data_IF_120568776778
#
_entry.id   IF_120568776778
#
_cell.length_a   1.000
_cell.length_b   1.000
_cell.length_c   1.000
_cell.angle_alpha   90.00
_cell.angle_beta   90.00
_cell.angle_gamma   90.00
#
_symmetry.space_group_name_H-M   'P 1'
#
loop_
_entity.id
_entity.type
_entity.pdbx_description
1 polymer ?
#
# COMPACT_ATOMS: atom_id res chain seq x y z
N UNK A 1 15.98 6.78 -4.14
CA UNK A 1 14.65 6.43 -3.91
C UNK A 1 14.49 5.21 -4.96
N UNK A 2 13.28 4.48 -3.92
CA UNK A 2 12.97 3.21 -4.86
C UNK A 2 11.53 3.47 -4.66
N UNK A 3 11.34 2.08 -6.27
CA UNK A 3 10.02 2.06 -6.14
C UNK A 3 9.58 0.79 -6.62
N UNK A 4 8.36 -0.16 -6.18
CA UNK A 4 8.22 -1.07 -6.97
C UNK A 4 6.66 -1.06 -7.81
N UNK A 5 6.79 -1.59 -8.31
CA UNK A 5 5.67 -1.68 -9.47
C UNK A 5 4.82 -2.69 -9.35
N UNK A 6 3.33 -2.12 -8.14
CA UNK A 6 2.43 -2.85 -7.84
C UNK A 6 1.25 -3.60 -8.87
N UNK A 7 1.79 -3.32 -10.13
CA UNK A 7 1.14 -4.22 -11.16
C UNK A 7 2.04 -5.64 -11.16
N UNK A 8 3.09 -5.51 -11.58
CA UNK A 8 3.89 -6.66 -11.35
C UNK A 8 4.01 -7.36 -10.42
N UNK A 9 3.51 -6.93 -9.35
CA UNK A 9 3.42 -7.71 -7.66
C UNK A 9 1.94 -7.94 -7.85
N UNK A 10 0.79 -7.55 -8.54
CA UNK A 10 -0.64 -8.33 -8.67
C UNK A 10 -0.12 -9.51 -9.61
N UNK A 11 0.17 -9.17 -10.54
CA UNK A 11 0.54 -9.98 -11.83
C UNK A 11 1.15 -11.62 -11.13
N UNK A 12 1.95 -11.20 -10.18
CA UNK A 12 2.90 -12.48 -9.90
C UNK A 12 1.47 -13.18 -8.39
N UNK A 13 0.71 -12.63 -8.38
CA UNK A 13 -0.43 -13.26 -7.66
C UNK A 13 -0.98 -14.70 -8.56
N UNK A 14 -1.27 -15.51 -7.61
CA UNK A 14 -1.65 -16.63 -7.93
C UNK A 14 -3.03 -16.20 -8.32
N UNK A 15 -3.76 -17.32 -9.33
CA UNK A 15 -5.78 -16.83 -9.78
C UNK A 15 -6.48 -16.98 -8.46
N UNK A 16 -5.96 -18.02 -7.77
CA UNK A 16 -7.12 -17.90 -6.60
C UNK A 16 -6.45 -16.88 -5.37
N UNK A 17 -5.08 -16.34 -4.98
CA UNK A 17 -4.81 -14.68 -4.82
C UNK A 17 -5.31 -13.94 -5.01
N UNK A 18 -5.68 -13.99 -6.48
CA UNK A 18 -6.18 -12.81 -7.03
C UNK A 18 -7.91 -12.94 -6.54
N UNK A 19 -8.87 -14.10 -6.95
CA UNK A 19 -10.07 -14.14 -6.42
C UNK A 19 -10.35 -13.78 -5.09
N UNK A 20 -9.38 -14.00 -4.00
CA UNK A 20 -9.25 -13.87 -2.59
C UNK A 20 -9.15 -12.21 -2.05
N UNK A 21 -8.06 -12.06 -3.04
CA UNK A 21 -8.09 -10.26 -2.86
C UNK A 21 -9.05 -9.52 -3.31
N UNK A 22 -9.45 -9.63 -4.21
CA UNK A 22 -10.45 -8.74 -5.37
C UNK A 22 -11.04 -8.07 -4.66
N UNK A 23 -12.14 -8.62 -3.29
CA UNK A 23 -13.36 -7.93 -2.43
C UNK A 23 -12.85 -7.45 -1.71
N UNK A 24 -11.40 -7.25 -1.00
CA UNK A 24 -10.99 -6.97 0.05
C UNK A 24 -10.87 -5.44 0.19
N UNK A 25 -11.44 -4.47 0.65
CA UNK A 25 -10.81 -3.35 0.91
C UNK A 25 -9.63 -2.88 2.46
N UNK A 26 -8.70 -2.36 1.87
CA UNK A 26 -7.77 -1.72 2.85
C UNK A 26 -8.30 -0.38 3.61
N UNK A 27 -8.33 -0.60 4.91
CA UNK A 27 -8.41 0.65 5.89
C UNK A 27 -6.88 1.32 5.96
N UNK A 28 -7.04 2.73 5.57
CA UNK A 28 -6.04 3.91 5.70
C UNK A 28 -6.15 4.77 6.70
N UNK A 29 -5.68 4.70 7.72
CA UNK A 29 -5.95 5.90 8.97
C UNK A 29 -4.80 6.82 8.74
N UNK A 30 -5.29 8.10 8.81
CA UNK A 30 -4.26 8.89 8.55
C UNK A 30 -2.49 8.62 9.56
N UNK A 31 -2.54 7.94 10.70
CA UNK A 31 -1.65 8.28 11.80
C UNK A 31 -0.77 6.81 11.88
N UNK A 32 -1.82 5.78 11.27
CA UNK A 32 -0.96 4.20 11.33
C UNK A 32 0.12 4.06 11.30
N UNK A 33 0.80 4.92 9.91
CA UNK A 33 2.07 4.87 9.79
C UNK A 33 3.23 5.83 10.93
N UNK A 34 2.65 6.49 11.34
CA UNK A 34 3.85 7.25 12.24
C UNK A 34 3.71 6.54 13.73
N UNK A 35 2.63 6.18 14.22
CA UNK A 35 2.22 5.17 15.14
C UNK A 35 3.35 4.01 15.00
N UNK A 36 3.76 3.36 13.91
CA UNK A 36 4.59 2.44 13.61
C UNK A 36 6.28 3.05 13.81
N UNK A 37 6.46 4.22 13.36
CA UNK A 37 7.74 4.69 14.17
C UNK A 37 8.37 5.77 14.94
N UNK A 38 6.87 5.20 16.20
CA UNK A 38 7.23 5.41 17.54
C UNK A 38 7.02 7.13 17.94
N UNK A 39 5.70 7.99 16.81
CA UNK A 39 5.71 9.36 16.62
C UNK A 39 3.97 8.63 17.58
N UNK A 40 3.87 8.70 18.69
CA UNK A 40 2.81 8.91 19.60
C UNK A 40 2.02 9.82 19.91
N UNK A 41 2.49 11.17 20.25
CA UNK A 41 2.15 12.22 21.17
C UNK A 41 1.22 13.13 20.41
N UNK A 42 0.15 12.71 20.15
CA UNK A 42 -0.72 13.83 19.63
C UNK A 42 -1.81 14.15 20.60
N UNK A 43 -2.24 15.50 20.06
CA UNK A 43 -3.64 16.24 21.06
C UNK A 43 -4.73 15.57 20.53
N UNK A 44 -6.00 15.64 21.45
CA UNK A 44 -7.09 15.05 21.29
C UNK A 44 -7.22 16.19 20.02
N UNK A 45 -7.64 17.41 20.12
CA UNK A 45 -7.77 18.23 18.91
C UNK A 45 -7.25 17.97 17.38
N UNK A 46 -6.23 17.67 17.59
CA UNK A 46 -5.46 16.79 16.57
C UNK A 46 -6.04 15.39 15.75
N UNK A 47 -6.32 14.63 17.10
CA UNK A 47 -7.06 13.24 16.65
C UNK A 47 -8.07 13.41 16.18
N UNK A 48 -9.58 14.17 16.82
CA UNK A 48 -10.21 14.65 16.38
C UNK A 48 -10.78 15.11 14.32
N UNK A 49 -9.60 15.71 14.09
CA UNK A 49 -9.60 16.23 12.90
C UNK A 49 -9.01 14.70 11.78
N UNK A 50 -8.59 13.41 12.33
CA UNK A 50 -8.08 12.37 11.85
C UNK A 50 -8.91 11.25 11.62
N UNK A 51 -9.07 11.38 10.13
CA UNK A 51 -10.12 10.13 9.76
C UNK A 51 -9.31 9.07 9.13
N UNK A 52 -10.17 7.89 8.87
CA UNK A 52 -9.88 7.06 7.56
C UNK A 52 -10.13 6.83 6.68
N UNK A 53 -9.95 6.15 5.27
CA UNK A 53 -10.91 5.72 4.01
C UNK A 53 -10.11 4.63 4.09
N UNK A 54 -11.90 3.48 3.36
CA UNK A 54 -11.29 2.69 2.99
C UNK A 54 -10.97 2.95 0.92
N UNK A 55 -10.15 1.63 0.71
CA UNK A 55 -10.05 1.85 -0.63
C UNK A 55 -9.44 0.21 -0.86
N UNK A 56 -10.17 0.18 -2.48
CA UNK A 56 -9.83 -1.54 -2.81
C UNK A 56 -8.35 -2.04 -2.77
N UNK A 57 -7.98 -2.77 -2.27
CA UNK A 57 -6.92 -3.50 -1.77
C UNK A 57 -6.35 -3.62 -3.17
N UNK A 58 -7.04 -4.21 -4.21
CA UNK A 58 -7.13 -4.46 -5.51
C UNK A 58 -7.35 -3.52 -6.28
N UNK A 59 -6.47 -1.92 -6.86
CA UNK A 59 -6.76 -1.38 -7.75
C UNK A 59 -7.01 -1.51 -9.29
N UNK A 60 -7.50 -0.72 -9.73
CA UNK A 60 -7.64 -0.91 -11.85
C UNK A 60 -6.99 1.02 -12.06
N UNK A 61 -5.70 0.29 -12.93
CA UNK A 61 -5.10 1.84 -13.13
C UNK A 61 -5.85 2.63 -14.47
N UNK A 62 -7.03 3.54 -14.55
CA UNK A 62 -8.13 4.20 -15.05
C UNK A 62 -7.61 3.90 -16.82
N UNK A 63 -6.78 4.26 -17.44
CA UNK A 63 -5.69 4.64 -18.35
C UNK A 63 -5.51 3.46 -19.01
N UNK A 64 -5.14 2.44 -18.06
CA UNK A 64 -4.58 1.49 -18.72
C UNK A 64 -5.06 0.31 -18.80
N UNK A 65 -6.04 0.25 -17.75
CA UNK A 65 -6.77 -0.94 -17.27
C UNK A 65 -6.05 -2.35 -16.53
N UNK A 66 -5.10 -1.97 -16.20
CA UNK A 66 -3.92 -2.77 -15.23
C UNK A 66 -4.69 -3.35 -14.18
N UNK A 67 -4.21 -4.28 -13.35
CA UNK A 67 -4.85 -4.11 -12.13
C UNK A 67 -3.41 -3.89 -11.04
N UNK A 68 -3.66 -3.02 -9.86
CA UNK A 68 -2.44 -2.63 -8.72
C UNK A 68 -2.85 -3.64 -7.63
N UNK A 69 -1.60 -4.11 -7.33
CA UNK A 69 -1.75 -4.15 -5.45
C UNK A 69 -1.54 -3.17 -4.80
N UNK A 70 -2.81 -2.17 -4.22
CA UNK A 70 -2.33 -0.82 -3.70
C UNK A 70 -2.08 -1.21 -2.16
N UNK A 71 -1.07 -1.10 -1.86
CA UNK A 71 -0.05 -1.46 -0.97
C UNK A 71 0.22 -0.23 -0.04
N UNK A 72 0.11 0.27 1.15
CA UNK A 72 0.84 1.68 1.92
C UNK A 72 0.81 0.87 3.18
N UNK A 73 2.33 1.71 3.74
CA UNK A 73 2.67 2.11 5.50
C UNK A 73 1.38 1.93 5.98
N UNK A 74 0.44 2.54 5.55
CA UNK A 74 -0.79 3.80 6.88
C UNK A 74 -2.07 2.46 6.42
N UNK A 75 -1.77 1.14 5.79
CA UNK A 75 -2.89 0.32 6.02
C UNK A 75 -2.90 -0.28 7.13
N UNK A 76 -3.88 0.01 8.55
CA UNK A 76 -4.10 -0.75 9.44
C UNK A 76 -4.78 -2.12 9.31
N UNK A 77 -5.83 -2.04 8.60
CA UNK A 77 -6.94 -3.36 8.17
C UNK A 77 -7.39 -3.38 6.93
N UNK A 78 -7.73 -4.79 7.26
CA UNK A 78 -8.25 -5.15 6.07
C UNK A 78 -10.32 -5.38 6.21
N UNK A 79 -11.10 -5.23 5.33
CA UNK A 79 -12.63 -5.61 5.39
C UNK A 79 -12.91 -6.61 5.60
N UNK A 80 -13.49 -6.95 6.82
CA UNK A 80 -14.10 -8.31 7.71
C UNK A 80 -12.60 -8.54 8.77
N UNK A 81 -11.44 -7.88 8.93
CA UNK A 81 -10.84 -8.76 9.93
C UNK A 81 -10.02 -7.49 10.30
N UNK A 82 -9.63 -7.83 12.09
CA UNK A 82 -8.91 -7.51 12.91
C UNK A 82 -7.46 -6.83 12.27
N UNK A 83 -7.07 -5.72 13.05
CA UNK A 83 -6.07 -4.84 12.85
C UNK A 83 -4.67 -6.22 12.92
N UNK A 84 -4.85 -7.13 14.09
CA UNK A 84 -3.74 -8.08 13.78
C UNK A 84 -4.66 -9.42 13.24
N UNK A 85 -5.43 -9.55 12.43
CA UNK A 85 -5.33 -10.50 11.64
C UNK A 85 -5.19 -10.31 10.27
N UNK A 86 -5.42 -8.75 9.96
CA UNK A 86 -5.09 -8.13 8.85
C UNK A 86 -3.19 -8.16 8.89
N UNK A 87 -2.21 -8.20 9.67
CA UNK A 87 -1.16 -8.09 9.41
C UNK A 87 -0.28 -9.18 9.07
N UNK A 88 -0.39 -10.26 9.39
CA UNK A 88 0.54 -11.46 8.48
C UNK A 88 0.13 -11.17 6.98
N UNK A 89 -1.28 -10.89 6.70
CA UNK A 89 -1.32 -11.13 4.98
C UNK A 89 -1.01 -9.62 4.58
N UNK A 90 -0.61 -8.60 5.06
CA UNK A 90 -0.04 -7.68 4.56
C UNK A 90 1.12 -7.46 4.89
N UNK A 91 1.75 -7.86 5.67
CA UNK A 91 3.27 -8.05 5.76
C UNK A 91 3.77 -8.92 4.52
N UNK A 92 3.14 -10.36 4.31
CA UNK A 92 3.69 -10.83 3.25
C UNK A 92 3.54 -10.49 1.98
N UNK A 93 2.01 -10.10 1.47
CA UNK A 93 2.03 -9.26 0.59
C UNK A 93 3.10 -8.14 0.30
N UNK A 94 3.77 -7.04 1.42
CA UNK A 94 4.50 -6.27 1.28
C UNK A 94 6.03 -6.68 1.13
N UNK A 95 6.34 -8.01 1.69
CA UNK A 95 7.61 -8.37 1.19
C UNK A 95 7.71 -9.19 0.24
N UNK A 96 6.86 -9.62 -0.65
CA UNK A 96 6.59 -10.19 -1.92
C UNK A 96 6.63 -8.99 -2.84
N UNK A 97 5.63 -7.32 -2.60
CA UNK A 97 5.85 -6.51 -3.74
C UNK A 97 6.95 -5.69 -3.77
N UNK A 98 7.87 -6.09 -2.53
CA UNK A 98 9.10 -4.92 -2.85
C UNK A 98 10.07 -6.06 -2.93
N UNK A 99 9.94 -7.20 -3.60
CA UNK A 99 11.27 -7.99 -3.76
C UNK A 99 12.40 -7.46 -5.43
N UNK A 100 13.10 -7.74 -5.12
CA UNK A 100 14.37 -6.84 -6.05
C UNK A 100 13.35 -6.67 -7.77
N UNK A 101 13.25 -7.71 -7.68
CA UNK A 101 12.40 -7.97 -9.59
C UNK A 101 11.30 -6.97 -9.73
N UNK A 102 10.54 -6.52 -8.29
CA UNK A 102 9.15 -6.21 -9.37
C UNK A 102 9.95 -4.16 -8.71
N UNK A 103 11.14 -4.06 -7.98
CA UNK A 103 11.74 -2.66 -7.84
C UNK A 103 12.67 -2.02 -8.59
N UNK A 104 12.98 -0.79 -8.68
CA UNK A 104 13.44 0.32 -9.28
C UNK A 104 13.96 1.12 -8.58
N UNK A 105 15.82 0.96 -8.03
CA UNK A 105 16.52 2.23 -7.43
C UNK A 105 16.87 3.35 -8.03
N UNK A 106 16.58 3.99 -7.86
CA UNK A 106 16.86 5.61 -8.70
C UNK A 106 18.26 6.06 -7.87
N UNK A 107 19.40 6.41 -8.47
CA UNK A 107 20.50 6.83 -8.13
C UNK A 107 20.52 8.53 -8.71
N UNK A 108 20.22 9.17 -7.54
CA UNK A 108 19.63 10.66 -7.80
C UNK A 108 21.25 11.27 -8.37
N UNK A 109 20.79 11.95 -9.20
CA UNK A 109 21.89 13.43 -9.45
C UNK A 109 21.82 14.43 -9.82
N UNK A 110 22.77 15.64 -9.63
CA UNK A 110 22.02 16.75 -9.30
C UNK A 110 21.54 17.67 -10.44
N UNK A 111 20.67 18.13 -10.57
CA UNK A 111 19.45 18.50 -11.49
C UNK A 111 18.34 17.24 -11.74
N UNK A 112 18.14 16.08 -11.39
CA UNK A 112 17.25 14.75 -11.64
C UNK A 112 16.00 15.53 -11.40
N UNK A 113 15.01 15.28 -11.82
CA UNK A 113 13.56 15.87 -11.60
C UNK A 113 12.64 14.83 -12.06
N UNK A 114 12.07 13.38 -10.78
CA UNK A 114 11.40 12.37 -11.26
C UNK A 114 10.15 12.41 -10.96
N UNK A 115 9.18 12.28 -11.79
CA UNK A 115 7.79 12.01 -11.71
C UNK A 115 7.39 10.34 -11.67
N UNK A 116 6.60 9.79 -10.64
CA UNK A 116 6.20 8.92 -10.28
C UNK A 116 4.36 8.96 -10.41
N UNK A 117 3.79 7.54 -10.73
CA UNK A 117 2.15 7.59 -10.59
C UNK A 117 2.00 6.70 -9.76
N UNK A 118 1.11 7.51 -8.01
CA UNK A 118 0.86 6.69 -6.76
C UNK A 118 0.32 5.59 -7.00
N UNK A 119 -0.61 5.84 -7.73
CA UNK A 119 -1.47 4.38 -8.30
C UNK A 119 -1.17 3.24 -8.85
N UNK A 120 -0.08 3.38 -8.97
CA UNK A 120 0.80 1.59 -9.50
C UNK A 120 2.28 1.63 -9.04
N UNK A 121 2.80 2.09 -7.85
CA UNK A 121 3.50 2.45 -7.67
C UNK A 121 3.80 2.48 -5.64
#
# INVERSE_FOLDING_TARGET
TEFCDMRLAYEALSSEEQARLAPLKARHPTLHSRKLTGFTDWSEEALSRLGWVDRPLIGCHEATGRRTLALASHISELSGYSEEESAPLLRALTERATAPENCYSHRWREGDFLLWDNRCV
#
